data_IF_985069247253
#
_entry.id   IF_985069247253
#
_cell.length_a   1.000
_cell.length_b   1.000
_cell.length_c   1.000
_cell.angle_alpha   90.00
_cell.angle_beta   90.00
_cell.angle_gamma   90.00
#
_symmetry.space_group_name_H-M   'P 1'
#
loop_
_entity.id
_entity.type
_entity.pdbx_description
1 polymer ?
#
# COMPACT_ATOMS: atom_id res chain seq x y z
N UNK A 1 53.60 15.34 4.20
CA UNK A 1 52.71 15.96 4.43
C UNK A 1 51.13 15.76 3.47
N UNK A 2 49.91 15.59 3.78
CA UNK A 2 49.08 14.91 3.63
C UNK A 2 48.58 16.03 2.42
N UNK A 3 48.11 15.67 1.02
CA UNK A 3 47.37 16.25 0.22
C UNK A 3 45.68 16.16 0.19
N UNK A 4 44.73 17.31 0.65
CA UNK A 4 43.66 17.06 1.10
C UNK A 4 42.83 16.77 -0.26
N UNK A 5 42.07 16.24 -1.01
CA UNK A 5 41.27 15.98 -2.14
C UNK A 5 39.82 16.66 -1.51
N UNK A 6 39.44 18.25 -1.67
CA UNK A 6 38.29 18.45 -1.52
C UNK A 6 37.25 18.50 -2.73
N UNK A 7 36.72 17.36 -2.35
CA UNK A 7 35.72 16.69 -3.10
C UNK A 7 33.98 17.45 -3.25
N UNK A 8 34.10 18.14 -3.99
CA UNK A 8 32.86 19.25 -4.21
C UNK A 8 31.26 18.23 -3.95
N UNK A 9 30.78 18.52 -3.52
CA UNK A 9 29.32 17.83 -3.19
C UNK A 9 28.40 18.54 -4.04
N UNK A 10 27.96 17.86 -5.34
CA UNK A 10 26.77 18.92 -6.33
C UNK A 10 25.72 18.36 -5.74
N UNK A 11 24.90 19.45 -4.92
CA UNK A 11 23.92 19.58 -4.05
C UNK A 11 22.68 19.87 -5.75
N UNK A 12 21.90 19.34 -5.74
CA UNK A 12 21.02 19.05 -6.96
C UNK A 12 19.35 19.22 -6.33
N UNK A 13 18.77 20.52 -6.47
CA UNK A 13 17.48 20.75 -5.88
C UNK A 13 16.58 19.79 -6.24
N UNK A 14 15.78 19.91 -5.18
CA UNK A 14 14.44 19.29 -5.16
C UNK A 14 13.47 19.74 -6.50
N UNK A 15 12.80 19.24 -7.65
CA UNK A 15 12.35 19.58 -8.35
C UNK A 15 11.03 19.32 -8.10
N UNK A 16 10.02 20.71 -7.06
CA UNK A 16 8.59 20.29 -7.40
C UNK A 16 7.87 20.75 -8.51
N UNK A 17 7.46 19.30 -9.20
CA UNK A 17 6.55 19.18 -10.52
C UNK A 17 4.92 19.27 -9.92
N UNK A 18 3.80 20.20 -10.49
CA UNK A 18 2.56 20.49 -10.50
C UNK A 18 2.35 19.75 -11.90
N UNK A 19 1.60 19.08 -11.39
CA UNK A 19 0.63 18.57 -12.54
C UNK A 19 -0.55 19.68 -13.52
N UNK A 20 -0.23 19.75 -14.84
CA UNK A 20 -1.11 20.34 -15.45
C UNK A 20 -2.91 20.02 -15.12
N UNK A 21 -3.79 21.08 -15.15
CA UNK A 21 -5.06 20.80 -14.91
C UNK A 21 -5.38 20.16 -16.77
N UNK A 22 -5.96 18.96 -16.55
CA UNK A 22 -6.92 18.47 -18.01
C UNK A 22 -8.30 18.48 -17.93
N UNK A 23 -9.28 19.37 -18.58
CA UNK A 23 -10.56 19.55 -18.51
C UNK A 23 -11.52 18.01 -18.42
N UNK A 24 -12.45 18.77 -17.39
CA UNK A 24 -13.77 17.61 -17.26
C UNK A 24 -14.80 18.08 -18.61
N UNK A 25 -15.53 16.84 -19.14
CA UNK A 25 -16.17 17.09 -19.67
C UNK A 25 -17.68 16.02 -19.60
N UNK A 26 -18.23 16.00 -18.81
CA UNK A 26 -19.34 14.79 -18.42
C UNK A 26 -21.01 14.80 -19.81
N UNK A 27 -20.27 13.30 -19.74
CA UNK A 27 -21.92 12.92 -20.52
C UNK A 27 -22.46 11.88 -19.90
N UNK A 28 -24.08 12.13 -19.47
CA UNK A 28 -24.97 11.49 -18.81
C UNK A 28 -25.18 10.43 -19.32
N UNK A 29 -25.79 9.15 -18.74
CA UNK A 29 -25.82 7.99 -18.92
C UNK A 29 -26.99 8.07 -18.99
N UNK A 30 -28.07 7.42 -19.31
CA UNK A 30 -29.70 7.28 -19.39
C UNK A 30 -29.62 5.39 -19.10
N UNK A 31 -30.70 4.77 -18.26
CA UNK A 31 -30.98 3.56 -17.78
C UNK A 31 -31.26 2.51 -18.62
N UNK A 32 -30.78 1.71 -19.10
CA UNK A 32 -31.38 0.43 -19.33
C UNK A 32 -31.78 -0.52 -19.99
N UNK A 33 -31.53 -1.50 -20.99
CA UNK A 33 -32.85 -2.15 -21.91
C UNK A 33 -32.08 -3.28 -21.80
N UNK A 34 -32.74 -5.06 -21.32
CA UNK A 34 -31.80 -5.87 -21.61
C UNK A 34 -32.24 -6.48 -23.38
N UNK A 35 -31.57 -7.62 -23.96
CA UNK A 35 -31.83 -8.65 -24.87
C UNK A 35 -30.65 -9.15 -25.41
N UNK A 36 -31.09 -10.80 -24.36
CA UNK A 36 -30.64 -12.06 -24.95
C UNK A 36 -29.99 -12.64 -26.30
N UNK A 37 -29.12 -13.24 -26.22
CA UNK A 37 -28.90 -14.49 -26.69
C UNK A 37 -28.36 -14.45 -28.17
N UNK A 38 -27.31 -15.30 -27.72
CA UNK A 38 -27.07 -16.16 -29.43
C UNK A 38 -26.15 -17.39 -28.56
N UNK A 39 -27.22 -18.79 -29.15
CA UNK A 39 -26.69 -20.23 -29.51
C UNK A 39 -26.34 -20.63 -30.80
N UNK A 40 -25.42 -21.78 -30.61
CA UNK A 40 -24.85 -22.35 -31.57
C UNK A 40 -23.92 -22.46 -31.48
N UNK A 41 -23.31 -24.25 -31.90
CA UNK A 41 -23.76 -25.53 -31.98
C UNK A 41 -22.38 -26.36 -31.25
N UNK A 42 -23.10 -27.63 -30.80
CA UNK A 42 -22.29 -28.75 -30.68
C UNK A 42 -21.20 -29.01 -31.00
N UNK A 43 -20.21 -29.99 -30.05
CA UNK A 43 -19.57 -31.31 -30.48
C UNK A 43 -19.53 -31.85 -29.12
N UNK A 44 -19.46 -33.06 -29.28
CA UNK A 44 -19.59 -34.51 -28.00
C UNK A 44 -18.72 -34.99 -27.60
N UNK A 45 -18.44 -35.39 -26.11
CA UNK A 45 -17.93 -36.35 -25.81
C UNK A 45 -16.43 -36.25 -25.27
N UNK A 46 -16.08 -36.40 -23.82
CA UNK A 46 -15.48 -36.76 -23.36
C UNK A 46 -15.10 -36.04 -21.97
N UNK A 47 -15.81 -37.15 -21.41
CA UNK A 47 -16.01 -37.25 -19.64
C UNK A 47 -14.71 -37.15 -18.69
N UNK A 48 -14.08 -36.78 -18.65
CA UNK A 48 -12.93 -36.75 -17.03
C UNK A 48 -13.19 -35.84 -15.91
N UNK A 49 -14.02 -36.41 -15.02
CA UNK A 49 -13.89 -35.84 -13.39
C UNK A 49 -12.63 -35.52 -13.34
N UNK A 50 -11.73 -34.89 -13.24
CA UNK A 50 -11.04 -34.22 -12.62
C UNK A 50 -11.38 -33.27 -11.42
N UNK A 51 -12.06 -34.34 -10.12
CA UNK A 51 -12.17 -32.67 -8.77
C UNK A 51 -10.38 -32.94 -8.48
N UNK A 52 -10.48 -31.69 -9.25
CA UNK A 52 -9.11 -30.62 -9.26
C UNK A 52 -9.58 -30.05 -7.77
N UNK A 53 -9.13 -31.15 -6.49
CA UNK A 53 -8.51 -30.16 -4.98
C UNK A 53 -7.27 -29.14 -5.87
N UNK A 54 -7.33 -28.03 -6.22
CA UNK A 54 -6.61 -26.77 -6.17
C UNK A 54 -6.66 -26.77 -4.86
N UNK A 55 -5.70 -27.65 -3.83
CA UNK A 55 -5.17 -27.45 -2.69
C UNK A 55 -3.83 -26.14 -3.34
N UNK A 56 -5.00 -25.15 -2.43
CA UNK A 56 -4.11 -24.37 -2.41
C UNK A 56 -2.40 -24.10 -2.51
N UNK A 57 -2.01 -23.78 -3.50
CA UNK A 57 -0.12 -23.54 -4.13
C UNK A 57 -0.03 -22.56 -3.31
N UNK A 58 0.88 -22.32 -2.31
CA UNK A 58 1.07 -21.54 -1.06
C UNK A 58 1.85 -20.46 -2.63
N UNK A 59 1.08 -19.42 -2.81
CA UNK A 59 2.03 -19.03 -3.66
C UNK A 59 2.85 -17.95 -2.95
N UNK A 60 4.25 -18.13 -3.56
CA UNK A 60 5.70 -17.93 -3.26
C UNK A 60 5.34 -16.09 -3.40
N UNK A 61 5.35 -15.17 -2.19
CA UNK A 61 5.62 -13.66 -2.54
C UNK A 61 6.32 -13.48 -3.32
N UNK A 62 6.49 -12.62 -4.14
CA UNK A 62 7.41 -11.74 -4.71
C UNK A 62 7.66 -11.06 -3.61
N UNK A 63 9.28 -10.74 -3.95
CA UNK A 63 10.01 -9.77 -3.22
C UNK A 63 10.00 -8.56 -3.35
N UNK A 64 10.14 -7.72 -2.16
CA UNK A 64 9.66 -5.79 -2.14
C UNK A 64 10.76 -5.62 -1.84
N UNK A 65 11.27 -4.37 -2.63
CA UNK A 65 12.53 -3.45 -2.13
C UNK A 65 11.98 -2.32 -1.50
N UNK A 66 12.28 -1.43 -0.57
CA UNK A 66 12.31 -0.34 -0.04
C UNK A 66 13.07 0.56 0.45
N UNK A 67 13.60 1.67 -0.46
CA UNK A 67 14.47 2.44 -0.28
C UNK A 67 14.89 2.03 1.57
N UNK A 68 16.08 2.64 2.14
CA UNK A 68 16.91 2.90 3.24
C UNK A 68 16.11 4.42 3.73
N UNK A 69 16.00 5.50 2.91
CA UNK A 69 15.50 6.75 3.26
C UNK A 69 14.05 6.80 3.77
N UNK A 70 13.45 5.59 3.24
CA UNK A 70 12.23 5.90 3.27
C UNK A 70 11.44 6.07 4.79
N UNK A 71 11.72 5.33 5.48
CA UNK A 71 11.15 5.61 7.05
C UNK A 71 11.61 6.74 7.49
N UNK A 72 12.56 7.49 7.51
CA UNK A 72 12.72 8.71 7.91
C UNK A 72 12.65 9.56 7.24
N UNK A 73 12.65 10.00 6.21
CA UNK A 73 11.81 10.77 5.22
C UNK A 73 10.83 11.00 5.38
N UNK A 74 9.86 10.03 6.04
CA UNK A 74 8.52 9.72 5.85
C UNK A 74 8.05 10.93 7.18
N UNK A 75 8.79 9.81 8.22
CA UNK A 75 8.69 10.52 9.68
C UNK A 75 8.87 12.30 9.74
N UNK A 76 9.90 12.80 9.48
CA UNK A 76 10.31 13.63 8.66
C UNK A 76 9.26 14.85 8.23
N UNK A 77 8.72 14.33 7.14
CA UNK A 77 7.56 14.78 6.48
C UNK A 77 6.12 15.01 7.38
N UNK A 78 6.17 13.94 8.13
CA UNK A 78 4.99 14.09 9.07
C UNK A 78 5.22 14.30 10.35
N UNK A 79 6.29 15.12 11.15
CA UNK A 79 6.81 15.29 12.24
C UNK A 79 5.49 16.42 12.75
N UNK A 80 5.14 17.49 11.89
CA UNK A 80 4.18 18.33 12.51
C UNK A 80 2.96 18.03 12.78
N UNK A 81 2.73 16.84 12.06
CA UNK A 81 1.25 16.49 12.62
C UNK A 81 1.57 15.13 13.78
N UNK A 82 2.63 14.83 13.62
CA UNK A 82 3.24 14.01 14.97
C UNK A 82 3.38 14.67 16.47
N UNK A 83 3.68 15.95 16.23
CA UNK A 83 3.80 16.62 17.25
C UNK A 83 2.75 17.07 17.55
N UNK A 84 1.42 17.17 16.86
CA UNK A 84 0.17 17.20 17.13
C UNK A 84 -0.80 16.18 17.88
N UNK A 85 0.20 15.18 17.85
CA UNK A 85 -0.71 13.74 18.03
C UNK A 85 -1.73 13.23 16.99
N UNK A 86 -1.41 13.71 15.63
CA UNK A 86 -2.02 13.39 14.24
C UNK A 86 -1.27 12.68 13.31
N UNK A 87 -2.17 11.94 13.17
CA UNK A 87 -2.01 10.28 12.23
C UNK A 87 -1.34 11.40 10.72
N UNK A 88 -0.55 10.90 10.13
CA UNK A 88 -0.15 11.27 8.46
C UNK A 88 0.29 9.82 7.89
N UNK A 89 -0.39 9.39 6.42
CA UNK A 89 -0.31 9.22 5.24
C UNK A 89 0.16 8.87 4.13
N UNK A 90 1.00 8.13 3.61
CA UNK A 90 1.72 8.73 2.32
C UNK A 90 1.26 6.88 1.52
N UNK A 91 1.05 6.79 -0.17
CA UNK A 91 1.19 5.73 -0.72
C UNK A 91 2.08 5.48 -1.60
N UNK A 92 2.65 4.23 -1.40
CA UNK A 92 4.08 3.72 -1.98
C UNK A 92 3.98 3.24 -3.35
N UNK A 93 4.61 3.71 -4.53
CA UNK A 93 4.37 3.27 -6.08
C UNK A 93 5.84 2.64 -5.72
N UNK A 94 5.81 1.45 -7.10
CA UNK A 94 6.83 0.67 -7.23
C UNK A 94 6.54 0.42 -8.89
N UNK A 95 7.94 -0.19 -9.62
CA UNK A 95 7.78 -0.35 -10.62
C UNK A 95 8.02 -2.00 -9.98
N UNK A 96 7.77 -2.80 -11.35
CA UNK A 96 8.09 -4.41 -11.06
C UNK A 96 9.35 -4.64 -12.21
N UNK A 97 10.42 -5.66 -11.71
CA UNK A 97 11.34 -5.76 -12.37
C UNK A 97 11.68 -7.31 -12.34
N UNK A 98 12.28 -8.10 -12.89
CA UNK A 98 12.44 -9.45 -12.92
C UNK A 98 11.83 -10.12 -11.11
N UNK A 99 10.47 -10.00 -11.29
CA UNK A 99 9.73 -10.81 -10.39
C UNK A 99 10.02 -9.82 -8.83
N UNK A 100 10.41 -8.69 -8.93
CA UNK A 100 10.97 -8.24 -7.67
C UNK A 100 9.92 -6.53 -7.81
N UNK A 101 9.06 -6.17 -6.74
CA UNK A 101 8.86 -4.97 -6.48
C UNK A 101 9.76 -4.04 -6.08
N UNK A 102 10.08 -2.69 -6.50
CA UNK A 102 11.06 -1.57 -5.92
C UNK A 102 10.36 -0.39 -5.83
N UNK A 103 10.21 -0.02 -4.63
CA UNK A 103 9.32 0.71 -4.25
C UNK A 103 10.24 1.97 -4.31
N UNK A 104 9.93 3.18 -5.04
CA UNK A 104 10.60 3.85 -5.82
C UNK A 104 10.26 5.45 -5.50
N UNK A 105 8.59 5.39 -5.01
CA UNK A 105 7.91 6.88 -4.97
C UNK A 105 6.98 6.44 -3.48
N UNK A 106 7.17 7.31 -3.09
CA UNK A 106 6.37 8.07 -2.24
C UNK A 106 5.09 9.40 -2.19
N UNK A 107 3.85 9.46 -2.09
CA UNK A 107 2.95 9.91 -2.28
C UNK A 107 2.12 9.98 -0.63
N UNK A 108 2.44 11.70 -0.84
CA UNK A 108 2.12 12.43 0.37
C UNK A 108 0.84 13.23 -0.02
N UNK A 109 -0.59 12.17 0.23
CA UNK A 109 -1.73 12.96 -0.41
C UNK A 109 -2.48 14.08 0.34
N UNK A 110 -3.24 15.03 -0.08
CA UNK A 110 -3.73 15.77 1.02
C UNK A 110 -4.98 14.93 1.48
N UNK A 111 -4.84 15.21 3.06
CA UNK A 111 -5.63 14.04 4.11
C UNK A 111 -6.40 14.22 5.13
N UNK A 112 -6.92 13.89 5.67
CA UNK A 112 -8.26 14.48 7.22
C UNK A 112 -7.77 13.11 7.93
N UNK A 113 -6.86 13.92 8.94
CA UNK A 113 -6.22 13.40 10.13
C UNK A 113 -6.78 13.83 11.42
N UNK A 114 -6.76 12.55 12.42
CA UNK A 114 -7.28 12.48 13.79
C UNK A 114 -6.01 11.81 14.33
N UNK A 115 -5.79 11.64 15.93
CA UNK A 115 -5.12 10.94 16.56
C UNK A 115 -5.14 9.97 16.41
N UNK A 116 -5.91 9.01 15.69
CA UNK A 116 -6.09 7.20 15.61
C UNK A 116 -6.31 7.49 14.31
N UNK A 117 -6.64 8.11 12.98
CA UNK A 117 -6.83 7.84 11.81
C UNK A 117 -6.05 8.74 10.88
N UNK A 118 -6.17 8.52 9.53
CA UNK A 118 -5.81 9.03 8.61
C UNK A 118 -6.35 8.95 7.12
N UNK A 119 -7.08 9.48 6.58
CA UNK A 119 -7.39 9.25 5.37
C UNK A 119 -7.45 10.07 4.00
N UNK A 120 -6.66 9.36 2.94
CA UNK A 120 -6.65 10.29 1.74
C UNK A 120 -7.26 10.77 1.35
N UNK A 121 -7.45 12.39 0.59
CA UNK A 121 -8.43 12.63 -0.08
C UNK A 121 -7.84 12.75 -1.49
N UNK A 122 -8.91 13.04 -2.56
CA UNK A 122 -8.74 13.72 -3.66
C UNK A 122 -7.54 12.11 -4.82
N UNK A 123 -8.22 10.50 -4.71
CA UNK A 123 -7.38 9.36 -4.76
C UNK A 123 -7.53 9.68 -6.34
N UNK A 124 -7.74 10.67 -7.52
CA UNK A 124 -7.29 11.28 -8.66
C UNK A 124 -5.80 11.55 -8.90
N UNK A 125 -5.86 12.25 -7.92
CA UNK A 125 -4.27 13.02 -8.10
C UNK A 125 -3.19 11.59 -7.81
N UNK A 126 -3.61 10.76 -6.63
CA UNK A 126 -2.53 9.59 -6.34
C UNK A 126 -2.15 8.60 -7.87
N UNK A 127 -3.80 8.28 -8.15
CA UNK A 127 -3.79 7.55 -9.24
C UNK A 127 -2.97 8.23 -10.80
N UNK A 128 -3.21 9.74 -10.84
CA UNK A 128 -2.51 10.24 -11.99
C UNK A 128 -1.36 9.84 -11.84
N UNK A 129 -0.54 10.22 -10.80
CA UNK A 129 1.04 9.97 -10.18
C UNK A 129 1.40 8.61 -10.72
N UNK A 130 0.73 7.99 -10.61
CA UNK A 130 1.19 6.20 -10.37
C UNK A 130 0.95 5.88 -11.70
N UNK A 131 -0.23 6.08 -12.38
CA UNK A 131 0.04 6.35 -14.05
C UNK A 131 0.46 6.78 -14.80
N UNK A 132 1.02 8.07 -14.86
CA UNK A 132 2.13 9.10 -15.26
C UNK A 132 2.95 8.08 -15.35
N UNK A 133 3.90 7.25 -14.17
CA UNK A 133 5.08 6.53 -13.83
C UNK A 133 4.81 5.05 -14.31
N UNK A 134 4.16 4.99 -14.55
CA UNK A 134 3.62 3.48 -14.47
C UNK A 134 3.80 2.35 -13.41
N UNK A 135 3.87 3.17 -12.17
CA UNK A 135 3.84 2.18 -11.39
C UNK A 135 2.28 1.64 -10.37
N UNK A 136 2.71 0.64 -9.74
CA UNK A 136 1.85 0.03 -8.92
C UNK A 136 1.94 0.32 -7.35
N UNK A 137 0.87 0.41 -6.63
CA UNK A 137 0.55 0.74 -5.48
C UNK A 137 0.62 -0.49 -4.44
N UNK A 138 1.75 -0.80 -4.27
CA UNK A 138 2.71 -1.55 -3.78
C UNK A 138 2.42 -1.54 -2.27
N UNK A 139 1.53 -0.82 -1.48
CA UNK A 139 1.56 -0.67 0.03
C UNK A 139 1.22 1.12 0.15
N UNK A 140 1.58 0.92 1.59
CA UNK A 140 0.94 2.63 2.14
C UNK A 140 1.80 2.48 3.56
N UNK A 141 1.94 4.03 4.40
CA UNK A 141 2.65 3.90 5.54
C UNK A 141 2.10 5.10 6.02
N UNK A 142 1.95 4.66 7.33
CA UNK A 142 1.14 5.63 8.16
C UNK A 142 1.67 5.69 9.76
N UNK A 143 1.78 6.89 10.47
CA UNK A 143 2.60 7.17 11.75
C UNK A 143 1.05 6.81 12.45
N UNK A 144 1.47 6.37 13.80
CA UNK A 144 0.53 6.05 15.31
C UNK A 144 2.05 7.22 16.17
N UNK A 145 1.36 8.48 16.20
CA UNK A 145 2.42 9.39 16.78
C UNK A 145 1.92 8.99 18.30
N UNK A 146 1.22 8.28 19.29
CA UNK A 146 1.43 8.15 21.00
C UNK A 146 1.36 6.52 20.53
N UNK A 147 0.61 5.84 20.07
CA UNK A 147 0.06 4.54 20.27
C UNK A 147 1.45 3.41 19.80
N UNK A 148 1.34 2.02 20.37
CA UNK A 148 2.05 1.13 20.20
C UNK A 148 2.44 0.98 18.39
N UNK A 149 3.61 0.35 18.25
CA UNK A 149 3.67 -0.64 16.73
C UNK A 149 2.47 -1.94 16.19
N UNK A 150 1.37 -1.24 15.90
CA UNK A 150 0.41 -2.51 15.42
C UNK A 150 -0.54 -2.16 14.42
N UNK A 151 -1.04 -3.09 14.04
CA UNK A 151 -2.66 -2.44 12.50
C UNK A 151 -3.67 -2.30 13.74
N UNK A 152 -4.36 -1.01 13.28
CA UNK A 152 -5.54 -0.97 14.46
C UNK A 152 -6.89 -1.43 13.01
N UNK A 153 -7.97 -1.61 13.42
CA UNK A 153 -9.38 -2.09 13.03
C UNK A 153 -9.59 -1.31 11.45
N UNK A 154 -8.96 0.06 11.51
CA UNK A 154 -9.03 0.62 10.39
C UNK A 154 -7.83 0.48 9.16
N UNK A 155 -6.70 -0.34 10.08
CA UNK A 155 -5.67 -0.65 9.07
C UNK A 155 -5.65 -1.76 8.77
N UNK A 156 -6.43 -2.25 9.13
CA UNK A 156 -6.71 -3.81 8.99
C UNK A 156 -8.12 -3.81 7.44
N UNK A 157 -8.56 -2.86 7.66
CA UNK A 157 -9.77 -2.64 6.72
C UNK A 157 -8.83 -1.87 5.65
N UNK A 158 -8.13 -0.99 6.00
CA UNK A 158 -7.77 -0.17 5.04
C UNK A 158 -6.18 -1.49 3.93
N UNK A 159 -5.23 -1.95 4.68
CA UNK A 159 -4.49 -3.36 4.32
C UNK A 159 -5.55 -4.51 3.22
N UNK A 160 -6.41 -4.51 3.70
CA UNK A 160 -7.55 -5.58 3.32
C UNK A 160 -7.11 -4.80 1.21
N UNK A 161 -7.88 -3.91 1.49
CA UNK A 161 -8.25 -3.47 -0.04
C UNK A 161 -6.75 -3.18 -1.06
N UNK A 162 -5.80 -2.90 -0.02
CA UNK A 162 -4.35 -3.27 -0.72
C UNK A 162 -4.19 -4.51 -1.39
N UNK A 163 -4.09 -5.23 -0.33
CA UNK A 163 -4.07 -6.74 -0.21
C UNK A 163 -4.51 -7.63 -1.57
N UNK A 164 -6.16 -7.27 -1.27
CA UNK A 164 -6.68 -8.13 -2.45
C UNK A 164 -6.56 -7.86 -3.65
N UNK A 165 -6.19 -6.39 -4.46
CA UNK A 165 -5.46 -5.63 -5.48
C UNK A 165 -4.03 -6.50 -5.59
N UNK A 166 -3.36 -6.23 -4.95
CA UNK A 166 -1.93 -6.72 -4.95
C UNK A 166 -1.37 -7.55 -3.72
N UNK A 167 -1.01 -9.31 -3.79
CA UNK A 167 -1.29 -9.97 -2.83
C UNK A 167 0.40 -9.46 -2.13
N UNK A 168 1.13 -8.90 -2.89
CA UNK A 168 2.53 -8.70 -2.03
C UNK A 168 2.46 -6.73 -1.17
N UNK A 169 1.38 -6.43 -1.51
CA UNK A 169 1.10 -5.09 -0.58
C UNK A 169 1.60 -5.37 0.90
N UNK A 170 1.88 -4.09 1.61
CA UNK A 170 2.49 -3.82 2.83
C UNK A 170 2.14 -2.04 3.38
N UNK A 171 1.36 -3.32 4.37
CA UNK A 171 1.20 -1.73 5.80
C UNK A 171 2.21 -0.98 6.50
N UNK A 172 2.69 -0.06 6.08
CA UNK A 172 4.18 0.26 7.28
C UNK A 172 3.49 1.20 8.35
N UNK A 173 4.00 0.64 9.39
CA UNK A 173 3.56 1.40 10.76
C UNK A 173 4.78 2.12 11.33
N UNK A 174 5.25 3.81 11.76
CA UNK A 174 5.66 4.51 12.58
C UNK A 174 5.52 4.83 13.36
N UNK A 175 5.91 4.20 14.34
CA UNK A 175 5.39 4.46 16.10
C UNK A 175 6.95 4.75 16.91
N UNK A 176 6.72 6.11 16.67
CA UNK A 176 8.08 7.07 16.78
C UNK A 176 8.37 7.32 18.60
N UNK A 177 6.91 7.04 19.41
CA UNK A 177 6.89 6.63 20.98
C UNK A 177 7.20 5.42 21.34
N UNK A 178 6.86 4.46 20.60
CA UNK A 178 6.84 2.98 20.82
C UNK A 178 8.24 2.66 21.84
N UNK A 179 9.05 2.33 22.44
CA UNK A 179 10.36 2.42 22.96
C UNK A 179 10.60 1.06 22.95
N UNK A 180 9.90 -0.17 22.12
CA UNK A 180 9.87 -1.66 22.04
C UNK A 180 10.13 -1.49 20.44
N UNK A 181 9.62 -1.01 19.80
CA UNK A 181 9.26 -1.32 18.15
C UNK A 181 8.94 0.35 17.36
N UNK A 182 10.01 1.01 17.13
CA UNK A 182 9.57 2.45 16.66
C UNK A 182 9.26 2.22 15.38
N UNK A 183 9.26 1.23 14.55
CA UNK A 183 8.35 0.91 13.13
C UNK A 183 8.02 -0.53 13.04
N UNK A 184 6.95 -0.75 12.15
CA UNK A 184 6.77 -2.12 11.46
C UNK A 184 6.35 -2.76 10.33
N UNK A 185 6.67 -3.50 9.25
CA UNK A 185 5.72 -3.52 8.12
C UNK A 185 4.93 -4.95 8.55
N UNK A 186 3.95 -4.96 7.76
CA UNK A 186 2.87 -5.71 8.01
C UNK A 186 2.00 -6.01 7.22
N UNK A 187 1.40 -7.18 6.42
CA UNK A 187 0.76 -7.61 5.58
C UNK A 187 -0.65 -8.80 6.27
N UNK A 188 -1.52 -8.33 6.01
CA UNK A 188 -2.94 -9.44 6.60
C UNK A 188 -2.40 -11.10 6.09
N UNK A 189 -2.44 -12.07 7.64
CA UNK A 189 -2.46 -13.40 7.50
C UNK A 189 -3.19 -14.07 6.01
N UNK A 190 -2.96 -14.69 4.96
CA UNK A 190 -3.68 -14.88 4.18
C UNK A 190 -3.57 -16.88 3.87
N UNK A 191 -4.78 -17.53 4.23
CA UNK A 191 -6.44 -16.90 3.91
C UNK A 191 -6.76 -16.47 5.03
N UNK A 192 -6.44 -16.91 6.28
CA UNK A 192 -6.86 -16.77 7.50
C UNK A 192 -7.66 -14.90 8.06
N UNK A 193 -6.73 -14.38 7.80
CA UNK A 193 -6.82 -12.77 8.04
C UNK A 193 -7.57 -11.68 6.97
N UNK A 194 -7.25 -12.10 5.35
CA UNK A 194 -8.05 -12.01 4.46
C UNK A 194 -9.44 -12.38 4.60
N UNK A 195 -9.54 -13.60 4.71
CA UNK A 195 -11.01 -14.33 4.87
C UNK A 195 -12.27 -13.15 6.18
N UNK A 196 -11.10 -13.01 6.89
CA UNK A 196 -12.14 -12.48 8.07
C UNK A 196 -12.25 -11.21 7.98
N UNK A 197 -11.82 -10.49 7.09
CA UNK A 197 -12.05 -8.83 6.89
C UNK A 197 -13.07 -8.90 5.95
N UNK A 198 -13.15 -9.79 4.59
CA UNK A 198 -13.64 -9.94 2.90
C UNK A 198 -15.62 -10.08 3.80
N UNK A 199 -15.35 -11.04 4.93
CA UNK A 199 -16.83 -11.14 5.39
C UNK A 199 -17.28 -9.78 6.43
N UNK A 200 -16.75 -8.95 7.50
CA UNK A 200 -16.77 -7.93 7.80
C UNK A 200 -17.94 -6.99 7.15
N UNK A 201 -18.78 -6.80 8.02
CA UNK A 201 -19.74 -5.54 7.45
C UNK A 201 -20.00 -4.77 8.44
N UNK A 202 -19.05 -4.68 9.33
CA UNK A 202 -18.86 -3.56 10.65
C UNK A 202 -18.54 -2.20 10.34
N UNK A 203 -19.01 -1.06 10.80
CA UNK A 203 -18.91 0.34 10.48
C UNK A 203 -18.22 0.85 11.61
N UNK A 204 -17.34 2.05 11.47
CA UNK A 204 -16.62 2.41 12.57
C UNK A 204 -15.51 1.65 13.08
N UNK A 205 -15.10 2.16 14.13
CA UNK A 205 -13.77 1.08 14.82
C UNK A 205 -14.60 -0.01 15.53
N UNK A 206 -13.98 -1.60 15.50
CA UNK A 206 -14.84 -2.43 16.07
C UNK A 206 -13.65 -3.51 16.00
N UNK A 207 -13.78 -4.27 16.90
CA UNK A 207 -12.98 -5.48 16.97
C UNK A 207 -12.98 -6.24 15.79
N UNK A 208 -11.79 -7.55 16.04
CA UNK A 208 -12.27 -8.25 14.64
C UNK A 208 -11.83 -9.95 15.99
N UNK A 209 -12.98 -10.54 15.38
CA UNK A 209 -12.40 -12.05 15.67
C UNK A 209 -11.02 -12.83 15.14
N UNK A 210 -10.63 -13.29 16.58
CA UNK A 210 -9.33 -14.33 16.30
C UNK A 210 -9.51 -15.16 14.99
N UNK A 211 -8.57 -15.44 14.08
CA UNK A 211 -8.55 -16.73 13.38
C UNK A 211 -9.00 -18.22 14.16
N UNK A 212 -9.59 -18.91 13.54
CA UNK A 212 -10.48 -20.38 13.93
C UNK A 212 -9.00 -21.42 14.10
N UNK A 213 -8.22 -20.72 13.22
CA UNK A 213 -6.32 -21.76 13.52
C UNK A 213 -5.45 -21.35 14.78
N UNK A 214 -6.14 -20.16 15.03
CA UNK A 214 -5.94 -19.58 15.98
C UNK A 214 -4.10 -19.13 15.84
N UNK A 215 -4.23 -18.56 14.80
CA UNK A 215 -3.49 -17.39 13.86
C UNK A 215 -3.38 -16.09 14.59
N UNK A 216 -2.49 -15.22 13.71
CA UNK A 216 -3.18 -14.05 13.99
C UNK A 216 -3.55 -13.16 12.77
N UNK A 217 -4.35 -11.82 12.52
CA UNK A 217 -5.43 -11.40 11.61
C UNK A 217 -3.65 -10.73 10.51
N UNK A 218 -2.97 -10.51 11.26
CA UNK A 218 -1.75 -9.77 10.60
C UNK A 218 -0.31 -10.24 10.98
N UNK A 219 0.43 -10.50 10.05
CA UNK A 219 2.16 -11.02 10.42
C UNK A 219 2.95 -9.52 9.71
N UNK A 220 4.09 -10.04 10.30
CA UNK A 220 5.21 -9.26 9.60
C UNK A 220 5.30 -10.07 8.15
N UNK A 221 5.98 -9.11 7.45
CA UNK A 221 6.71 -9.43 6.11
C UNK A 221 8.03 -9.57 6.18
N UNK A 222 7.70 -11.15 5.13
CA UNK A 222 9.17 -11.83 5.17
C UNK A 222 9.56 -11.66 3.65
N UNK A 223 9.03 -11.31 2.86
CA UNK A 223 9.41 -11.00 1.45
C UNK A 223 9.73 -9.15 1.49
N UNK A 224 10.39 -8.30 2.18
CA UNK A 224 10.79 -6.84 2.25
C UNK A 224 12.33 -7.07 2.63
N UNK A 225 12.56 -5.96 1.77
CA UNK A 225 14.03 -5.50 1.82
C UNK A 225 14.73 -4.45 1.71
N UNK A 226 15.28 -3.74 2.62
CA UNK A 226 15.58 -2.33 2.86
C UNK A 226 16.62 -2.08 1.61
N UNK A 227 17.28 -1.54 0.94
CA UNK A 227 17.77 -1.19 -0.37
C UNK A 227 18.57 0.24 0.01
N UNK A 228 19.52 0.52 0.30
CA UNK A 228 20.93 1.34 0.31
C UNK A 228 20.99 1.91 -0.86
N UNK A 229 20.28 1.51 -2.08
CA UNK A 229 20.51 2.12 -3.22
C UNK A 229 19.58 1.86 -3.82
N UNK A 230 18.36 1.97 -3.46
CA UNK A 230 17.22 2.72 -4.35
C UNK A 230 16.81 3.99 -4.34
N UNK A 231 16.94 4.72 -4.77
CA UNK A 231 16.09 5.98 -5.14
C UNK A 231 14.73 5.95 -4.51
N UNK A 232 14.72 6.98 -3.89
CA UNK A 232 13.13 7.43 -3.58
C UNK A 232 12.81 8.97 -4.16
N UNK A 233 11.81 8.90 -4.87
CA UNK A 233 11.15 9.93 -5.19
C UNK A 233 9.78 10.62 -4.65
N UNK A 234 9.65 11.95 -3.92
CA UNK A 234 8.52 11.47 -3.03
C UNK A 234 7.71 13.15 -3.64
N UNK A 235 6.67 12.85 -3.67
CA UNK A 235 5.21 13.64 -4.38
C UNK A 235 4.59 14.11 -2.59
N UNK A 236 4.59 15.71 -2.60
CA UNK A 236 3.90 15.84 -1.92
C UNK A 236 3.00 16.99 -2.24
N UNK A 237 1.62 16.68 -1.88
CA UNK A 237 0.58 16.99 -2.61
C UNK A 237 -0.56 18.07 -1.19
N UNK A 238 -0.17 17.61 -0.29
CA UNK A 238 -0.60 18.73 0.81
C UNK A 238 -0.79 20.29 0.78
#
# INVERSE_FOLDING_TARGET
MAAICCWQIDVRTVTRSSPSPAISCIHAVPPVAEVSRITGADSVHGCSSSSGNELAASKVLKDVHISAQLLEDFLELARDNTNKNMETCAVLGAFLKEETFYVTTMIIPKQESTSSSCQALNEEEIFAIQYEQSLVPVGWIHTHPSQSCFLSSIDLHTQYSYQVMVPEAVAIVMAPTDESRGYGIFRLSDPSGMSILKECQEKGFHPHREPADGSSMYEHCSNVYINPNLRLEIYDLR
#
